data_IF_393924102112
#
_entry.id   IF_393924102112
#
_cell.length_a   1.000
_cell.length_b   1.000
_cell.length_c   1.000
_cell.angle_alpha   90.00
_cell.angle_beta   90.00
_cell.angle_gamma   90.00
#
_symmetry.space_group_name_H-M   'P 1'
#
loop_
_entity.id
_entity.type
_entity.pdbx_description
1 polymer ?
#
# COMPACT_ATOMS: atom_id res chain seq x y z
N UNK A 1 -0.95 -22.98 13.80
CA UNK A 1 -1.97 -21.80 14.76
C UNK A 1 -3.20 -21.89 13.95
N UNK A 2 -4.18 -21.86 15.06
CA UNK A 2 -5.53 -21.45 14.81
C UNK A 2 -6.37 -20.29 15.64
N UNK A 3 -6.67 -19.98 15.07
CA UNK A 3 -8.24 -18.26 16.05
C UNK A 3 -9.35 -18.79 16.54
N UNK A 4 -9.64 -18.98 17.53
CA UNK A 4 -11.28 -18.98 17.76
C UNK A 4 -11.79 -17.29 18.04
N UNK A 5 -12.67 -16.43 17.44
CA UNK A 5 -12.82 -15.34 17.72
C UNK A 5 -14.46 -15.07 18.19
N UNK A 6 -14.95 -16.34 18.61
CA UNK A 6 -16.33 -16.43 19.06
C UNK A 6 -16.50 -16.38 20.42
N UNK A 7 -17.46 -15.97 20.80
CA UNK A 7 -17.61 -16.30 22.30
C UNK A 7 -16.91 -14.77 22.90
N UNK A 8 -17.30 -14.93 24.66
CA UNK A 8 -16.13 -13.86 25.19
C UNK A 8 -14.69 -14.20 25.34
N UNK A 9 -13.88 -15.11 25.49
CA UNK A 9 -13.23 -15.19 25.67
C UNK A 9 -12.74 -16.26 24.33
N UNK A 10 -11.22 -15.80 23.39
CA UNK A 10 -11.32 -16.06 22.19
C UNK A 10 -9.82 -16.78 22.54
N UNK A 11 -9.78 -17.85 21.96
CA UNK A 11 -8.83 -18.71 21.69
C UNK A 11 -7.39 -18.42 20.83
N UNK A 12 -6.41 -18.90 20.78
CA UNK A 12 -5.18 -18.92 19.78
C UNK A 12 -4.92 -19.98 20.48
N UNK A 13 -4.84 -20.90 19.29
CA UNK A 13 -3.71 -22.71 19.26
C UNK A 13 -2.60 -22.36 18.84
N UNK A 14 -1.39 -22.36 19.10
CA UNK A 14 -0.03 -22.43 18.58
C UNK A 14 -0.11 -24.15 19.05
N UNK A 15 1.18 -24.47 17.73
CA UNK A 15 1.47 -25.98 17.89
C UNK A 15 2.14 -26.34 19.47
N UNK A 16 2.38 -25.59 20.56
CA UNK A 16 2.61 -26.40 22.01
C UNK A 16 1.81 -25.77 22.74
N UNK A 17 1.28 -24.25 22.47
CA UNK A 17 0.73 -24.05 23.69
C UNK A 17 -0.81 -23.36 22.83
N UNK A 18 -2.18 -22.92 23.75
CA UNK A 18 -3.11 -22.44 24.14
C UNK A 18 -3.15 -21.48 24.48
N UNK A 19 -3.54 -19.90 24.24
CA UNK A 19 -3.54 -18.96 24.86
C UNK A 19 -5.28 -18.53 24.77
N UNK A 20 -5.66 -17.97 26.08
CA UNK A 20 -7.25 -17.40 26.18
C UNK A 20 -7.15 -15.65 26.17
N UNK A 21 -7.80 -14.87 25.60
CA UNK A 21 -7.99 -13.47 25.73
C UNK A 21 -9.13 -13.26 25.86
N UNK A 22 -8.94 -11.84 26.04
CA UNK A 22 -10.54 -10.99 25.72
C UNK A 22 -10.58 -10.29 24.13
N UNK A 23 -9.58 -10.13 24.25
CA UNK A 23 -9.22 -9.38 22.47
C UNK A 23 -8.02 -9.84 22.15
N UNK A 24 -8.24 -10.20 20.58
CA UNK A 24 -7.01 -10.38 19.74
C UNK A 24 -6.72 -9.44 19.06
N UNK A 25 -5.12 -9.17 18.54
CA UNK A 25 -4.41 -8.05 17.58
C UNK A 25 -4.42 -9.07 16.94
N UNK A 26 -4.63 -9.48 15.52
CA UNK A 26 -4.16 -9.83 14.18
C UNK A 26 -3.05 -8.72 12.88
N UNK A 27 -1.69 -9.19 13.61
CA UNK A 27 -0.78 -8.36 13.15
C UNK A 27 0.58 -9.21 12.09
N UNK A 28 -0.24 -9.64 11.18
CA UNK A 28 0.43 -10.56 10.57
C UNK A 28 1.49 -10.14 9.28
N UNK A 29 1.65 -8.46 9.25
CA UNK A 29 2.08 -8.14 8.64
C UNK A 29 1.41 -7.82 7.06
N UNK A 30 1.98 -7.07 6.10
CA UNK A 30 1.51 -6.91 4.74
C UNK A 30 3.00 -7.02 3.60
N UNK A 31 2.73 -7.40 2.39
CA UNK A 31 3.67 -7.04 1.29
C UNK A 31 3.33 -6.55 0.24
N UNK A 32 3.62 -5.24 -0.37
CA UNK A 32 3.42 -4.60 -1.49
C UNK A 32 3.99 -6.04 -3.26
N UNK A 33 2.93 -5.47 -3.98
CA UNK A 33 3.02 -6.15 -5.27
C UNK A 33 3.91 -5.87 -5.95
N UNK A 34 5.08 -6.56 -6.58
CA UNK A 34 6.06 -6.05 -7.25
C UNK A 34 5.31 -6.10 -8.62
N UNK A 35 5.91 -5.34 -9.26
CA UNK A 35 6.01 -5.18 -11.09
C UNK A 35 6.72 -6.14 -11.66
N UNK A 36 7.35 -6.89 -11.24
CA UNK A 36 8.38 -7.95 -11.89
C UNK A 36 9.18 -7.24 -13.13
N UNK A 37 9.24 -6.03 -13.22
CA UNK A 37 9.95 -5.38 -14.58
C UNK A 37 11.31 -5.38 -14.15
N UNK A 38 12.69 -4.96 -15.62
CA UNK A 38 13.86 -5.19 -15.03
C UNK A 38 14.10 -3.77 -14.33
N UNK A 39 15.17 -3.41 -13.44
CA UNK A 39 15.53 -2.38 -12.96
C UNK A 39 14.35 -2.11 -11.45
N UNK A 40 13.76 -2.99 -11.42
CA UNK A 40 12.40 -2.71 -10.08
C UNK A 40 13.32 -2.72 -9.11
N UNK A 41 14.11 -4.04 -8.50
CA UNK A 41 14.68 -4.23 -7.64
C UNK A 41 16.04 -3.46 -7.35
N UNK A 42 17.17 -3.21 -8.36
CA UNK A 42 18.06 -2.62 -8.26
C UNK A 42 18.12 -0.78 -8.50
N UNK A 43 16.77 -0.22 -8.63
CA UNK A 43 16.63 1.00 -8.34
C UNK A 43 15.72 1.19 -7.15
N UNK A 44 15.52 0.31 -6.24
CA UNK A 44 14.42 0.21 -4.92
C UNK A 44 15.39 0.95 -4.03
N UNK A 45 14.54 2.02 -4.05
CA UNK A 45 15.40 3.17 -3.09
C UNK A 45 16.50 4.07 -3.42
N UNK A 46 16.34 4.17 -4.78
CA UNK A 46 17.28 4.52 -6.08
C UNK A 46 16.61 5.14 -6.71
N UNK A 47 15.02 5.40 -7.01
CA UNK A 47 14.22 5.49 -8.11
C UNK A 47 12.91 4.94 -7.73
N UNK A 48 12.63 3.33 -7.36
CA UNK A 48 11.73 3.03 -7.02
C UNK A 48 11.03 2.87 -5.56
N UNK A 49 9.80 3.13 -5.13
CA UNK A 49 9.65 3.30 -3.80
C UNK A 49 8.45 2.71 -3.65
N UNK A 50 7.94 1.72 -2.88
CA UNK A 50 6.43 1.47 -2.39
C UNK A 50 5.76 2.17 -1.16
N UNK A 51 6.48 3.92 -0.76
CA UNK A 51 5.71 4.17 0.32
C UNK A 51 5.97 5.55 -0.42
N UNK A 52 4.72 6.49 -0.84
CA UNK A 52 4.83 7.73 -1.17
C UNK A 52 4.91 8.64 0.27
N UNK A 53 4.65 8.16 1.10
CA UNK A 53 4.66 9.58 2.40
C UNK A 53 6.07 8.87 2.85
N UNK A 54 6.68 7.86 2.58
CA UNK A 54 8.08 7.14 3.17
C UNK A 54 9.33 8.34 2.40
N UNK A 55 8.94 8.14 1.13
CA UNK A 55 9.83 8.31 0.49
C UNK A 55 9.87 9.83 -0.58
N UNK A 56 8.63 10.64 -0.92
CA UNK A 56 8.12 11.11 -1.59
C UNK A 56 8.73 12.50 -1.54
N UNK A 57 9.31 13.04 -0.19
CA UNK A 57 9.97 13.95 0.06
C UNK A 57 11.14 14.16 -1.19
N UNK A 58 11.71 12.79 -1.22
CA UNK A 58 13.47 12.91 -2.40
C UNK A 58 12.74 13.18 -3.78
N UNK A 59 11.55 13.11 -4.13
CA UNK A 59 11.06 13.59 -4.92
C UNK A 59 10.43 15.05 -5.73
N UNK A 60 10.56 15.67 -4.77
CA UNK A 60 9.99 16.58 -4.80
C UNK A 60 10.80 17.57 -5.76
N UNK A 61 9.77 18.87 -6.85
CA UNK A 61 9.87 19.14 -7.51
C UNK A 61 10.21 18.02 -8.78
N UNK A 62 10.49 17.16 -9.17
CA UNK A 62 10.69 16.34 -10.00
C UNK A 62 9.75 15.37 -10.53
N UNK A 63 9.66 15.09 -11.75
CA UNK A 63 8.36 14.03 -12.46
C UNK A 63 8.37 12.68 -12.03
N UNK A 64 7.16 12.43 -11.11
CA UNK A 64 7.41 10.85 -10.75
C UNK A 64 5.32 9.97 -11.70
N UNK A 65 6.19 8.66 -11.75
CA UNK A 65 5.04 7.88 -11.86
C UNK A 65 4.81 6.91 -11.42
N UNK A 66 3.07 6.93 -10.73
CA UNK A 66 2.79 5.92 -9.61
C UNK A 66 2.28 4.62 -10.36
N UNK A 67 2.68 3.66 -10.10
CA UNK A 67 1.47 2.10 -11.15
C UNK A 67 0.75 1.90 -9.95
N UNK A 68 -0.34 2.01 -10.68
CA UNK A 68 -1.60 1.24 -10.10
C UNK A 68 -2.80 2.14 -10.00
N UNK A 69 -4.19 1.44 -10.21
CA UNK A 69 -5.46 2.70 -9.78
C UNK A 69 -6.85 1.50 -8.79
N UNK A 70 -5.90 1.39 -8.10
CA UNK A 70 -6.92 1.07 -6.25
C UNK A 70 -6.34 2.44 -5.38
N UNK A 71 -7.15 2.54 -4.98
CA UNK A 71 -6.85 3.74 -3.98
C UNK A 71 -5.85 3.85 -3.00
N UNK A 72 -4.69 3.18 -2.73
CA UNK A 72 -3.42 3.48 -2.45
C UNK A 72 -2.74 4.65 -3.34
N UNK A 73 -2.85 3.78 -4.76
CA UNK A 73 -2.07 4.16 -5.87
C UNK A 73 -3.01 5.78 -6.06
N UNK A 74 -3.97 6.18 -6.11
CA UNK A 74 -4.71 7.57 -6.25
C UNK A 74 -3.83 8.27 -4.84
N UNK A 75 -4.54 7.90 -3.29
CA UNK A 75 -3.79 8.17 -2.17
C UNK A 75 -2.33 9.29 -2.46
N UNK A 76 -1.54 7.98 -2.82
CA UNK A 76 -0.40 7.99 -3.58
C UNK A 76 0.32 9.35 -4.53
N UNK A 77 -0.98 9.04 -5.69
CA UNK A 77 -0.59 10.25 -6.79
C UNK A 77 -1.35 11.74 -6.10
N UNK A 78 -2.37 11.77 -5.16
CA UNK A 78 -2.88 12.44 -4.73
C UNK A 78 -1.91 13.43 -3.64
N UNK A 79 -0.84 12.57 -2.91
CA UNK A 79 0.15 12.83 -1.64
C UNK A 79 1.56 13.89 -2.57
N UNK A 80 2.00 12.95 -3.78
CA UNK A 80 2.84 13.49 -4.68
C UNK A 80 2.23 14.72 -5.65
N UNK A 81 1.34 15.07 -5.89
CA UNK A 81 1.37 16.01 -6.95
C UNK A 81 1.14 17.53 -5.52
N UNK A 82 1.21 16.94 -4.75
CA UNK A 82 1.46 18.24 -3.69
C UNK A 82 3.09 19.06 -3.59
N UNK A 83 3.98 17.80 -3.97
CA UNK A 83 5.20 18.64 -3.68
C UNK A 83 6.51 17.98 -5.54
N UNK A 84 5.62 17.15 -5.95
CA UNK A 84 6.50 17.05 -7.09
C UNK A 84 5.77 17.93 -8.49
N UNK A 85 6.58 17.77 -9.47
CA UNK A 85 6.34 19.29 -10.38
C UNK A 85 5.21 18.37 -11.41
N UNK A 86 5.49 16.74 -11.58
CA UNK A 86 4.11 16.15 -12.39
C UNK A 86 3.99 14.74 -11.98
N UNK A 87 3.04 14.31 -11.64
CA UNK A 87 2.53 13.14 -11.50
C UNK A 87 2.00 12.34 -12.26
N UNK A 88 2.60 11.00 -12.98
CA UNK A 88 1.47 10.06 -13.55
C UNK A 88 1.20 8.84 -13.01
N UNK A 89 -0.01 8.42 -13.39
CA UNK A 89 -0.63 7.32 -13.31
C UNK A 89 -0.43 6.72 -14.41
N UNK A 90 0.11 5.29 -14.02
CA UNK A 90 0.15 4.09 -14.84
C UNK A 90 -0.94 3.24 -14.45
N UNK A 91 -1.36 2.88 -15.43
CA UNK A 91 -2.98 2.14 -14.86
C UNK A 91 -2.82 0.92 -16.26
N UNK A 92 -2.99 -0.17 -16.09
CA UNK A 92 -3.40 -1.60 -17.11
C UNK A 92 -5.02 -2.01 -17.52
N UNK A 93 -5.53 -1.32 -16.89
CA UNK A 93 -6.85 -0.71 -17.06
C UNK A 93 -7.41 0.78 -17.59
N UNK A 94 -8.37 0.50 -18.51
CA UNK A 94 -9.15 1.91 -18.77
C UNK A 94 -10.16 2.58 -18.13
N UNK A 95 -10.37 1.94 -16.51
CA UNK A 95 -10.91 2.55 -15.63
C UNK A 95 -10.29 2.29 -13.92
N UNK A 96 -10.07 3.08 -13.39
CA UNK A 96 -9.08 3.23 -12.21
C UNK A 96 -10.58 2.43 -11.07
N UNK A 97 -9.66 1.88 -10.53
CA UNK A 97 -10.95 1.34 -9.55
C UNK A 97 -10.69 1.50 -8.06
N UNK A 98 -10.33 2.80 -7.93
CA UNK A 98 -10.01 3.59 -6.47
C UNK A 98 -11.67 4.02 -6.35
N UNK A 99 -11.69 4.56 -5.38
CA UNK A 99 -12.86 5.12 -4.46
C UNK A 99 -13.24 6.54 -5.40
N UNK A 100 -14.51 6.65 -5.96
CA UNK A 100 -15.28 8.01 -6.94
C UNK A 100 -14.59 9.36 -6.19
N UNK A 101 -14.70 9.46 -4.65
CA UNK A 101 -13.82 10.59 -4.16
C UNK A 101 -12.79 11.10 -4.51
N UNK A 102 -11.66 9.88 -4.87
CA UNK A 102 -10.35 9.85 -5.16
C UNK A 102 -9.95 9.77 -7.03
N UNK A 103 -10.57 9.44 -7.19
CA UNK A 103 -10.74 9.86 -8.53
C UNK A 103 -11.60 11.34 -9.02
N UNK A 104 -12.45 12.06 -8.40
CA UNK A 104 -12.27 13.31 -8.75
C UNK A 104 -11.47 13.91 -7.80
N UNK A 105 -10.38 13.86 -7.19
CA UNK A 105 -9.75 14.82 -6.53
C UNK A 105 -8.02 14.64 -7.37
N UNK A 106 -8.12 13.84 -8.44
CA UNK A 106 -7.27 13.68 -9.36
C UNK A 106 -7.43 14.58 -10.62
N UNK A 107 -8.24 15.05 -10.62
CA UNK A 107 -9.01 15.87 -11.83
C UNK A 107 -8.98 17.39 -11.08
#
# INVERSE_FOLDING_TARGET
>A
MQVELSGNVKKVVCEEETYEARCVILASGAHHRTLEVPGEEELRGAGVSYCATCDGAFFRGRTVAVVGGGDAALEDAIFLARMCEKVYIVHRRDKLRGAKRLQERLQ
#
